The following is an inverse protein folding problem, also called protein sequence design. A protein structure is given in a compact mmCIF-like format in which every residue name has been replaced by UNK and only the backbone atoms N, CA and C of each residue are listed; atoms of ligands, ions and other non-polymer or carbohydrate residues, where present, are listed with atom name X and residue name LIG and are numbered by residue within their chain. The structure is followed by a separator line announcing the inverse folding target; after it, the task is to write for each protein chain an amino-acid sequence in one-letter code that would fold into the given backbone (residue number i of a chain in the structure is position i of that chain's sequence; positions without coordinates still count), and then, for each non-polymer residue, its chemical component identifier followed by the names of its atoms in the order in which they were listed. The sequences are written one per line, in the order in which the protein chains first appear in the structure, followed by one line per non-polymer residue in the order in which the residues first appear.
data_IF_818254620685
#
_entry.id   IF_818254620685
#
_cell.length_a   1.000
_cell.length_b   1.000
_cell.length_c   1.000
_cell.angle_alpha   90.00
_cell.angle_beta   90.00
_cell.angle_gamma   90.00
#
_symmetry.space_group_name_H-M   'P 1'
#
loop_
_entity.id
_entity.type
_entity.pdbx_description
1 polymer ?
#
# COMPACT_ATOMS: atom_id res chain seq x y z
N UNK A 1 -12.00 -0.65 -13.52
CA UNK A 1 -11.70 -1.98 -13.51
C UNK A 1 -12.75 -2.82 -13.53
N UNK A 2 -12.83 -4.33 -13.39
CA UNK A 2 -13.63 -5.52 -13.79
C UNK A 2 -13.52 -6.18 -11.84
N UNK A 3 -14.45 -6.30 -11.06
CA UNK A 3 -14.30 -6.54 -10.09
C UNK A 3 -15.62 -7.49 -9.41
N UNK A 4 -16.32 -8.33 -9.29
CA UNK A 4 -17.52 -8.78 -8.70
C UNK A 4 -17.47 -8.31 -7.60
N UNK A 5 -16.95 -8.11 -6.77
CA UNK A 5 -16.94 -8.21 -4.64
C UNK A 5 -17.08 -6.72 -4.67
N UNK A 6 -17.02 -5.75 -5.26
CA UNK A 6 -17.33 -4.14 -5.38
C UNK A 6 -18.57 -3.98 -6.00
N UNK A 7 -19.66 -4.87 -6.40
CA UNK A 7 -20.88 -5.07 -6.70
C UNK A 7 -21.88 -4.99 -5.12
N UNK A 8 -21.07 -6.01 -4.44
CA UNK A 8 -21.57 -6.09 -3.18
C UNK A 8 -21.86 -5.14 -2.10
N UNK A 9 -20.63 -4.14 -1.98
CA UNK A 9 -19.81 -3.50 -1.03
C UNK A 9 -20.99 -2.16 -1.07
N UNK A 10 -21.68 -1.67 0.48
CA UNK A 10 -22.64 -1.12 0.64
C UNK A 10 -21.98 0.24 1.77
N UNK A 11 -22.47 1.49 1.11
CA UNK A 11 -21.64 2.61 2.87
C UNK A 11 -22.15 1.93 3.64
N UNK A 12 -23.52 1.25 4.40
CA UNK A 12 -23.68 0.75 5.25
C UNK A 12 -22.90 0.11 6.08
N UNK A 13 -22.69 0.38 7.18
CA UNK A 13 -21.56 0.02 8.49
C UNK A 13 -20.53 0.57 8.41
N UNK A 14 -19.83 0.86 6.74
CA UNK A 14 -18.72 1.22 6.44
C UNK A 14 -18.08 2.83 6.75
N UNK A 15 -19.21 3.92 6.28
CA UNK A 15 -18.91 5.14 6.41
C UNK A 15 -20.22 6.01 6.89
N UNK A 16 -20.00 6.85 7.34
CA UNK A 16 -21.08 7.72 7.69
C UNK A 16 -21.16 8.95 7.01
N UNK A 17 -20.01 9.25 5.85
CA UNK A 17 -19.91 10.31 5.02
C UNK A 17 -20.79 10.31 4.19
N UNK A 18 -20.77 9.57 3.75
CA UNK A 18 -21.49 9.56 1.95
C UNK A 18 -22.89 8.61 2.60
N UNK A 19 -23.95 8.21 1.82
CA UNK A 19 -25.05 7.31 1.40
C UNK A 19 -25.14 6.96 0.08
N UNK A 20 -24.26 7.83 -1.02
CA UNK A 20 -24.09 6.98 -1.94
C UNK A 20 -23.53 5.65 -2.22
N UNK A 21 -24.15 4.51 -2.88
CA UNK A 21 -23.22 3.35 -3.26
C UNK A 21 -22.29 3.22 -4.50
N UNK A 22 -23.19 4.22 -5.25
CA UNK A 22 -22.63 4.44 -6.38
C UNK A 22 -21.09 4.79 -6.61
N UNK A 23 -20.98 5.86 -5.93
CA UNK A 23 -19.85 7.05 -5.22
C UNK A 23 -18.99 5.74 -4.65
N UNK A 24 -19.39 5.21 -3.71
CA UNK A 24 -18.73 4.29 -2.43
C UNK A 24 -17.66 3.60 -3.98
N UNK A 25 -18.02 2.55 -4.50
CA UNK A 25 -18.10 1.84 -5.26
C UNK A 25 -16.76 2.33 -6.60
N UNK A 26 -17.41 3.39 -6.69
CA UNK A 26 -16.29 4.51 -8.03
C UNK A 26 -15.02 5.03 -6.74
N UNK A 27 -15.08 5.57 -5.97
CA UNK A 27 -13.73 5.82 -4.96
C UNK A 27 -12.97 4.56 -4.91
N UNK A 28 -13.81 3.78 -4.51
CA UNK A 28 -12.88 1.94 -4.25
C UNK A 28 -12.06 1.47 -5.61
N UNK A 29 -13.02 1.90 -6.60
CA UNK A 29 -12.46 1.45 -8.22
C UNK A 29 -11.36 2.39 -8.00
N UNK A 30 -11.42 3.59 -7.95
CA UNK A 30 -10.35 4.57 -8.16
C UNK A 30 -9.29 4.08 -7.28
N UNK A 31 -9.41 4.29 -6.07
CA UNK A 31 -7.92 3.54 -5.05
C UNK A 31 -7.23 2.64 -5.88
N UNK A 32 -7.79 1.71 -6.22
CA UNK A 32 -7.52 0.24 -6.68
C UNK A 32 -6.08 0.80 -7.73
N UNK A 33 -7.09 1.25 -8.77
CA UNK A 33 -6.35 1.73 -10.01
C UNK A 33 -5.69 2.70 -10.08
N UNK A 34 -5.34 3.50 -8.94
CA UNK A 34 -3.91 4.62 -8.79
C UNK A 34 -3.28 3.93 -7.73
N UNK A 35 -3.58 4.56 -6.39
CA UNK A 35 -2.53 4.70 -5.13
C UNK A 35 -2.42 2.58 -5.32
N UNK A 36 -3.12 1.81 -4.84
CA UNK A 36 -3.06 0.78 -4.43
C UNK A 36 -2.26 0.11 -5.40
N UNK A 37 -1.62 0.37 -6.68
CA UNK A 37 -1.30 -1.02 -7.66
C UNK A 37 -0.09 -0.69 -7.06
N UNK A 38 0.87 0.54 -6.62
CA UNK A 38 2.17 1.39 -6.42
C UNK A 38 2.34 1.12 -5.18
N UNK A 39 1.11 1.67 -4.09
CA UNK A 39 1.43 1.54 -2.57
C UNK A 39 0.11 0.59 -1.99
N UNK A 40 0.30 -0.49 -2.06
CA UNK A 40 -0.46 -1.30 -1.63
C UNK A 40 -0.31 -1.65 0.10
N UNK A 41 -1.53 -1.78 0.96
CA UNK A 41 -1.79 -1.55 1.96
C UNK A 41 -1.80 -2.95 3.03
N UNK A 42 -3.31 -3.51 1.95
CA UNK A 42 -3.73 -4.56 2.64
C UNK A 42 -3.88 -5.42 1.32
N UNK A 43 -4.70 -6.95 1.46
CA UNK A 43 -4.84 -7.48 0.44
C UNK A 43 -6.14 -7.32 0.25
N UNK A 44 -6.47 -6.84 -0.85
CA UNK A 44 -7.80 -6.47 -2.02
C UNK A 44 -8.92 -7.08 -1.87
N UNK A 45 -8.96 -8.68 -2.12
CA UNK A 45 -10.06 -9.38 -1.48
C UNK A 45 -10.31 -9.93 -0.64
N UNK A 46 -9.24 -9.98 0.31
CA UNK A 46 -9.73 -10.14 1.61
C UNK A 46 -10.36 -8.75 2.73
N UNK A 47 -9.82 -7.66 1.87
CA UNK A 47 -10.58 -5.92 2.09
C UNK A 47 -12.37 -6.14 1.91
N UNK A 48 -12.22 -6.88 0.28
CA UNK A 48 -13.51 -6.76 -0.05
C UNK A 48 -14.75 -7.67 0.05
N UNK A 49 -14.37 -8.94 0.63
CA UNK A 49 -14.87 -10.11 0.79
C UNK A 49 -15.51 -9.34 2.76
N UNK A 50 -14.94 -9.03 3.62
CA UNK A 50 -15.15 -8.75 4.42
C UNK A 50 -16.17 -7.24 4.51
N UNK A 51 -16.11 -6.32 3.35
CA UNK A 51 -16.44 -5.16 3.14
C UNK A 51 -18.24 -5.44 3.34
N UNK A 52 -18.05 -6.78 2.07
CA UNK A 52 -19.64 -6.92 1.42
C UNK A 52 -20.08 -7.87 2.37
N UNK A 53 -19.55 -8.72 3.23
CA UNK A 53 -20.01 -9.22 4.34
C UNK A 53 -20.29 -8.75 5.75
N UNK A 54 -20.16 -7.64 5.66
CA UNK A 54 -20.10 -6.85 7.25
C UNK A 54 -19.20 -7.26 7.45
N UNK A 55 -18.45 -8.47 7.68
CA UNK A 55 -16.79 -8.48 8.76
C UNK A 55 -15.93 -7.65 8.74
N UNK A 56 -15.17 -8.02 9.98
CA UNK A 56 -14.87 -6.79 10.47
C UNK A 56 -12.89 -7.26 11.07
N UNK A 57 -12.61 -8.64 10.02
CA UNK A 57 -11.11 -9.47 10.30
C UNK A 57 -10.22 -8.54 9.40
N UNK A 58 -10.67 -8.47 8.24
CA UNK A 58 -9.69 -7.69 7.54
C UNK A 58 -9.90 -6.59 6.79
N UNK A 59 -11.62 -5.56 7.17
CA UNK A 59 -12.05 -4.64 6.98
C UNK A 59 -11.93 -3.84 8.43
N UNK A 60 -12.46 -2.31 8.27
CA UNK A 60 -12.77 -1.74 9.75
C UNK A 60 -13.17 -0.07 9.02
N UNK A 61 -14.03 0.31 9.35
CA UNK A 61 -14.14 1.60 9.40
C UNK A 61 -13.36 2.53 9.45
N UNK A 62 -12.33 2.42 10.40
CA UNK A 62 -11.14 3.26 10.45
C UNK A 62 -10.19 3.06 8.50
N UNK A 63 -10.09 2.34 8.14
CA UNK A 63 -9.26 1.75 7.19
C UNK A 63 -10.20 1.64 5.89
N UNK A 64 -11.85 1.51 6.06
CA UNK A 64 -12.60 2.65 4.96
C UNK A 64 -12.61 4.14 5.13
N UNK A 65 -12.64 4.77 5.74
CA UNK A 65 -12.41 6.03 5.80
C UNK A 65 -10.92 6.45 5.10
N UNK A 66 -9.81 5.87 5.61
CA UNK A 66 -8.40 6.51 5.17
C UNK A 66 -8.45 6.03 3.84
N UNK A 67 -8.79 5.05 3.04
CA UNK A 67 -8.83 4.16 1.91
C UNK A 67 -9.88 5.38 1.07
N UNK A 68 -10.72 5.96 1.55
CA UNK A 68 -11.68 6.91 0.37
C UNK A 68 -11.34 8.29 0.61
N UNK A 69 -10.31 8.66 1.64
CA UNK A 69 -9.78 10.06 1.68
C UNK A 69 -8.71 9.82 0.34
N UNK A 70 -7.80 8.68 0.88
CA UNK A 70 -6.71 8.27 -0.77
C UNK A 70 -7.49 8.29 -2.39
N UNK A 71 -8.62 7.82 -2.09
CA UNK A 71 -9.42 7.76 -3.42
C UNK A 71 -9.83 8.68 -3.71
N UNK A 72 -9.91 10.19 -3.23
CA UNK A 72 -10.02 11.62 -3.65
C UNK A 72 -9.33 12.33 -4.02
N UNK A 73 -8.31 11.72 -3.91
CA UNK A 73 -7.21 12.48 -4.88
C UNK A 73 -7.33 12.02 -6.03
N UNK A 74 -7.13 10.78 -6.69
CA UNK A 74 -7.08 10.14 -7.69
C UNK A 74 -8.41 10.00 -8.41
N UNK A 75 -9.53 10.84 -8.16
CA UNK A 75 -11.20 10.59 -8.15
C UNK A 75 -10.82 11.90 -9.03
N UNK A 76 -11.25 12.07 -10.56
CA UNK A 76 -10.93 13.28 -11.58
C UNK A 76 -12.51 13.96 -11.51
N UNK A 77 -13.34 13.67 -11.09
CA UNK A 77 -14.77 14.18 -10.72
C UNK A 77 -14.97 14.95 -9.97
N UNK A 78 -13.55 14.43 -8.65
CA UNK A 78 -13.88 15.06 -7.25
C UNK A 78 -14.09 16.86 -7.26
N UNK A 79 -14.76 17.93 -6.79
CA UNK A 79 -14.57 18.65 -7.32
C UNK A 79 -13.90 19.55 -5.83
N UNK A 80 -12.85 20.51 -6.45
CA UNK A 80 -11.70 20.80 -5.59
C UNK A 80 -10.57 19.88 -5.12
N UNK A 81 -10.57 18.66 -5.54
CA UNK A 81 -9.44 17.80 -4.71
C UNK A 81 -8.26 18.40 -4.58
N UNK A 82 -7.62 19.54 -5.32
CA UNK A 82 -6.79 20.28 -4.05
C UNK A 82 -6.80 20.66 -3.48
N UNK A 83 -7.93 21.10 -2.87
CA UNK A 83 -8.05 21.55 -1.82
C UNK A 83 -8.17 20.51 -0.21
N UNK A 84 -7.04 20.10 -0.62
CA UNK A 84 -7.22 18.99 1.21
C UNK A 84 -7.41 19.82 2.62
N UNK A 85 -7.25 21.19 2.73
CA UNK A 85 -7.39 22.04 3.65
C UNK A 85 -8.82 22.31 3.56
N UNK A 86 -9.83 21.93 2.87
CA UNK A 86 -10.89 22.68 2.83
C UNK A 86 -12.00 21.49 3.45
N UNK A 87 -12.86 21.53 4.43
CA UNK A 87 -13.36 20.93 5.14
C UNK A 87 -14.57 20.65 4.57
N UNK A 88 -14.89 21.27 3.22
CA UNK A 88 -16.04 20.99 2.81
C UNK A 88 -16.22 19.94 1.49
N UNK A 89 -14.85 19.39 1.28
CA UNK A 89 -14.47 18.61 0.78
C UNK A 89 -15.06 17.27 1.54
N UNK A 90 -15.12 16.17 0.18
CA UNK A 90 -15.19 14.86 0.80
C UNK A 90 -14.08 14.34 1.57
N UNK A 91 -12.63 14.54 0.49
CA UNK A 91 -11.25 13.98 0.96
C UNK A 91 -11.06 14.77 2.05
N UNK A 92 -11.35 16.06 2.87
CA UNK A 92 -11.52 15.91 4.13
C UNK A 92 -12.32 15.77 5.07
N UNK A 93 -13.71 15.55 4.67
CA UNK A 93 -14.45 14.48 5.35
C UNK A 93 -14.01 13.13 5.99
N UNK A 94 -13.43 12.39 5.09
CA UNK A 94 -13.21 10.69 5.12
C UNK A 94 -11.65 11.23 5.83
N UNK A 95 -10.58 11.63 5.67
CA UNK A 95 -9.40 11.92 6.79
C UNK A 95 -9.50 12.27 7.92
N UNK A 96 -10.69 13.19 8.67
CA UNK A 96 -10.79 13.56 9.67
C UNK A 96 -11.91 12.81 10.02
N UNK A 97 -12.07 11.93 9.57
CA UNK A 97 -13.22 10.51 10.23
C UNK A 97 -12.28 9.62 10.55
N UNK A 98 -11.16 9.75 9.22
CA UNK A 98 -10.19 8.22 9.71
C UNK A 98 -9.52 8.97 11.03
N UNK A 99 -9.12 10.45 11.44
CA UNK A 99 -7.93 10.45 12.33
C UNK A 99 -8.88 10.44 13.69
N UNK A 100 -10.05 10.55 13.41
CA UNK A 100 -11.17 10.77 14.53
C UNK A 100 -10.97 8.80 15.28
N UNK A 101 -11.41 7.87 14.44
CA UNK A 101 -11.48 6.56 14.81
C UNK A 101 -10.09 5.90 14.69
N UNK A 102 -8.82 6.71 14.04
CA UNK A 102 -7.49 6.22 14.87
C UNK A 102 -7.19 6.67 16.21
N UNK A 103 -7.61 8.11 16.67
CA UNK A 103 -7.15 8.37 18.13
C UNK A 103 -8.20 7.68 19.25
N UNK A 104 -9.50 6.90 18.97
CA UNK A 104 -10.20 6.01 19.38
C UNK A 104 -9.33 4.41 19.71
N UNK A 105 -8.62 4.47 18.09
CA UNK A 105 -8.16 2.90 18.17
C UNK A 105 -6.71 3.00 18.95
N UNK A 106 -6.49 3.94 19.43
CA UNK A 106 -4.31 3.85 20.00
C UNK A 106 -4.73 2.88 21.23
N UNK A 107 -3.61 2.10 21.38
CA UNK A 107 -3.80 0.91 22.11
C UNK A 107 -4.37 -0.42 21.63
N UNK A 108 -5.09 -0.47 20.71
CA UNK A 108 -5.83 -1.81 20.22
C UNK A 108 -5.29 -1.95 18.68
N UNK A 109 -4.23 -2.48 18.97
CA UNK A 109 -3.65 -2.75 17.16
C UNK A 109 -4.10 -3.86 16.84
N UNK A 110 -4.78 -3.55 15.85
CA UNK A 110 -5.54 -4.81 14.94
C UNK A 110 -4.86 -4.46 13.40
N UNK A 111 -4.45 -5.66 12.56
CA UNK A 111 -3.86 -6.29 11.58
C UNK A 111 -4.62 -4.38 10.61
N UNK A 112 -5.92 -4.33 10.76
CA UNK A 112 -6.26 -2.98 9.63
C UNK A 112 -6.16 -1.97 10.22
N UNK A 113 -5.70 -1.87 11.76
CA UNK A 113 -5.11 -0.62 12.23
C UNK A 113 -3.95 -0.55 11.20
N UNK A 114 -2.98 -1.44 11.42
CA UNK A 114 -1.84 -1.31 10.83
C UNK A 114 -1.96 -0.49 8.98
N UNK A 115 -2.99 -1.46 8.37
CA UNK A 115 -3.13 -1.05 6.68
C UNK A 115 -3.39 0.58 7.21
N UNK A 116 -4.66 0.69 8.04
CA UNK A 116 -4.95 1.77 7.23
C UNK A 116 -3.84 3.09 8.34
N UNK A 117 -3.17 3.17 8.67
CA UNK A 117 -1.83 3.76 9.21
C UNK A 117 -0.64 3.92 8.00
N UNK A 118 -0.60 2.93 7.45
CA UNK A 118 0.25 3.03 5.71
C UNK A 118 -0.94 4.09 5.28
N UNK A 119 -2.37 3.47 4.81
CA UNK A 119 -2.93 4.63 4.15
C UNK A 119 -2.67 6.02 4.64
N UNK A 120 -3.03 6.29 5.74
CA UNK A 120 -3.04 7.59 5.76
C UNK A 120 -1.64 8.23 5.99
N UNK A 121 -0.65 7.51 6.12
CA UNK A 121 0.80 8.12 5.52
C UNK A 121 0.56 8.51 3.68
N UNK A 122 0.14 7.28 3.20
CA UNK A 122 0.04 8.11 1.96
C UNK A 122 -0.72 8.91 1.44
N UNK A 123 -2.04 9.45 2.10
CA UNK A 123 -3.04 10.50 2.07
C UNK A 123 -2.01 11.84 2.54
N UNK A 124 -1.37 11.80 3.67
CA UNK A 124 -0.77 12.87 4.26
C UNK A 124 0.69 13.19 3.39
N UNK A 125 1.61 11.99 2.91
CA UNK A 125 2.15 12.10 1.75
C UNK A 125 1.95 13.36 0.77
N UNK A 126 1.08 12.79 0.58
CA UNK A 126 0.10 13.28 -0.84
C UNK A 126 -0.12 14.78 -0.60
N UNK A 127 -0.56 14.87 0.52
CA UNK A 127 -0.60 16.70 0.97
C UNK A 127 0.34 17.31 1.20
N UNK A 128 1.54 16.58 1.25
CA UNK A 128 2.74 17.63 1.45
C UNK A 128 2.82 17.75 3.22
N UNK A 129 2.34 17.03 3.99
CA UNK A 129 2.74 16.54 5.41
C UNK A 129 3.46 15.42 5.78
N UNK A 130 4.43 15.48 5.22
CA UNK A 130 5.27 13.97 5.49
C UNK A 130 5.53 13.26 6.65
N UNK A 131 6.08 14.86 7.36
CA UNK A 131 6.62 14.29 8.97
C UNK A 131 4.94 13.91 9.36
N UNK A 132 4.06 14.19 9.60
CA UNK A 132 2.63 13.63 10.09
C UNK A 132 2.42 12.19 9.37
N UNK A 133 2.93 12.34 7.86
CA UNK A 133 2.47 10.91 7.70
C UNK A 133 3.62 9.68 7.91
N UNK A 134 4.89 10.15 8.03
CA UNK A 134 6.31 8.91 9.30
C UNK A 134 5.20 9.40 10.43
N UNK A 135 4.82 9.76 11.15
CA UNK A 135 4.44 9.79 12.30
C UNK A 135 3.34 8.49 12.49
N UNK A 136 2.38 8.32 10.92
CA UNK A 136 1.70 7.25 11.46
C UNK A 136 2.17 5.72 10.64
N UNK A 137 3.23 6.05 10.29
CA UNK A 137 4.50 4.82 9.76
C UNK A 137 4.82 4.34 10.78
N UNK A 138 5.19 5.29 11.84
CA UNK A 138 6.13 4.53 13.20
C UNK A 138 5.44 4.30 14.37
N UNK A 139 4.33 4.72 14.06
CA UNK A 139 3.03 3.69 14.96
C UNK A 139 2.55 2.77 14.37
N UNK A 140 2.72 2.46 13.27
CA UNK A 140 2.58 1.27 11.99
C UNK A 140 3.14 0.24 12.62
N UNK A 141 4.96 0.37 12.41
CA UNK A 141 5.97 -0.54 12.87
C UNK A 141 5.67 -0.71 14.29
N UNK A 142 5.54 -0.24 15.17
CA UNK A 142 5.49 -0.37 16.89
C UNK A 142 3.86 -1.31 16.93
N UNK A 143 3.46 -0.99 16.17
CA UNK A 143 1.96 -1.87 16.31
C UNK A 143 2.54 -3.39 15.98
N UNK A 144 3.10 -3.11 14.89
CA UNK A 144 3.08 -4.71 13.46
C UNK A 144 4.43 -5.35 14.29
N UNK A 145 5.45 -4.55 15.41
CA UNK A 145 6.38 -5.05 16.15
C UNK A 145 5.31 -5.91 17.73
N UNK A 146 4.73 -5.39 17.82
CA UNK A 146 3.82 -5.69 19.36
C UNK A 146 2.90 -6.92 19.18
N UNK A 147 2.19 -7.14 17.73
CA UNK A 147 1.52 -7.92 16.59
C UNK A 147 2.62 -9.14 16.29
N UNK A 148 3.91 -9.26 16.89
CA UNK A 148 4.56 -9.87 16.16
C UNK A 148 4.41 -10.36 14.07
N UNK A 149 4.24 -9.20 13.69
CA UNK A 149 3.61 -9.36 12.23
C UNK A 149 4.35 -9.56 11.45
N UNK A 150 6.16 -9.08 11.45
CA UNK A 150 7.29 -9.71 10.88
C UNK A 150 7.69 -10.79 10.78
N UNK A 151 7.61 -11.66 11.71
CA UNK A 151 7.96 -13.02 12.37
C UNK A 151 7.14 -13.80 12.78
N UNK A 152 6.63 -14.60 11.69
CA UNK A 152 5.22 -15.47 12.24
C UNK A 152 5.63 -16.92 12.33
N UNK A 153 5.61 -17.84 13.04
CA UNK A 153 5.26 -19.07 13.67
C UNK A 153 5.37 -19.96 12.31
N UNK A 154 6.09 -20.65 11.78
CA UNK A 154 5.85 -21.84 10.28
C UNK A 154 4.69 -22.86 11.12
N UNK A 155 3.31 -22.08 10.58
CA UNK A 155 2.18 -22.83 10.88
C UNK A 155 1.84 -22.89 9.15
N UNK A 156 1.25 -23.74 8.83
CA UNK A 156 1.05 -23.87 7.17
C UNK A 156 0.63 -22.62 6.60
N UNK A 157 1.80 -22.31 5.66
CA UNK A 157 2.35 -21.11 5.04
C UNK A 157 0.92 -20.47 3.94
N UNK A 158 0.02 -21.24 4.23
CA UNK A 158 -0.88 -21.02 2.90
C UNK A 158 -2.40 -20.52 3.27
N UNK A 159 -2.55 -20.42 5.02
CA UNK A 159 -3.75 -19.77 5.46
C UNK A 159 -4.06 -18.15 4.61
N UNK A 160 -5.66 -17.75 4.94
CA UNK A 160 -5.64 -16.16 4.86
C UNK A 160 -5.07 -15.90 5.84
N UNK A 161 -4.84 -16.01 6.61
CA UNK A 161 -4.78 -14.83 8.18
C UNK A 161 -2.78 -15.24 7.76
N UNK A 162 -2.27 -16.09 7.33
CA UNK A 162 -0.65 -16.12 7.10
C UNK A 162 -0.63 -14.99 5.68
N UNK A 163 -1.46 -15.21 4.36
CA UNK A 163 -1.31 -14.27 3.69
C UNK A 163 -1.66 -12.91 4.05
N UNK A 164 -2.49 -12.47 4.64
CA UNK A 164 -2.87 -11.36 5.04
C UNK A 164 -1.73 -10.43 5.89
N UNK A 165 -1.55 -11.47 6.94
CA UNK A 165 -0.08 -10.78 7.21
C UNK A 165 1.09 -10.54 7.20
N UNK A 166 0.88 -11.64 5.78
CA UNK A 166 2.72 -11.25 5.37
C UNK A 166 2.77 -10.15 4.27
N UNK A 167 1.55 -10.08 3.36
CA UNK A 167 1.18 -9.02 2.34
C UNK A 167 1.27 -7.47 2.79
N UNK A 168 0.62 -7.56 4.34
CA UNK A 168 0.78 -6.46 5.19
C UNK A 168 2.14 -5.77 5.42
N UNK A 169 2.77 -6.89 6.29
CA UNK A 169 4.58 -6.89 6.57
C UNK A 169 4.91 -6.33 5.55
N UNK A 170 5.29 -7.22 4.51
CA UNK A 170 6.04 -6.22 3.83
C UNK A 170 5.20 -5.04 2.69
N UNK A 171 4.19 -4.50 2.54
CA UNK A 171 3.28 -3.61 2.65
C UNK A 171 3.83 -2.26 3.67
N UNK A 172 4.29 -2.58 4.64
CA UNK A 172 4.44 -1.77 5.47
C UNK A 172 6.03 -1.32 5.77
N UNK A 173 6.73 -2.63 5.59
CA UNK A 173 8.09 -2.49 4.91
C UNK A 173 8.43 -1.63 3.85
N UNK A 174 7.51 -1.38 2.76
CA UNK A 174 7.98 -0.70 1.37
C UNK A 174 7.56 0.74 1.95
N UNK A 175 6.39 0.75 1.83
CA UNK A 175 6.42 2.13 2.42
C UNK A 175 7.17 2.82 3.07
N UNK A 176 7.48 2.08 4.67
CA UNK A 176 9.00 2.83 5.30
C UNK A 176 10.07 3.28 4.08
N UNK A 177 10.49 2.48 3.36
CA UNK A 177 11.68 2.41 2.72
C UNK A 177 11.18 3.40 1.91
N UNK A 178 10.17 3.59 1.18
CA UNK A 178 10.11 4.27 -0.35
C UNK A 178 9.78 5.51 0.42
N UNK A 179 9.33 5.98 2.17
CA UNK A 179 9.24 7.49 2.50
C UNK A 179 10.59 7.62 2.93
N UNK A 180 11.37 6.84 4.06
CA UNK A 180 12.61 7.38 4.34
C UNK A 180 13.62 7.40 3.17
N UNK A 181 13.76 7.01 2.22
CA UNK A 181 14.55 7.20 0.44
C UNK A 181 14.01 8.58 0.39
N UNK A 182 13.07 8.99 -0.22
CA UNK A 182 12.74 10.41 -0.78
C UNK A 182 12.59 11.01 0.42
N UNK A 183 12.69 11.13 1.63
CA UNK A 183 12.93 12.22 2.73
C UNK A 183 14.17 12.24 3.32
N UNK A 184 15.01 11.48 2.68
CA UNK A 184 16.19 11.29 3.41
C UNK A 184 16.62 11.09 4.81
N UNK A 185 15.74 10.36 5.24
CA UNK A 185 16.07 10.00 6.78
C UNK A 185 16.12 7.82 6.71
N UNK A 186 16.61 8.03 7.93
CA UNK A 186 17.16 6.85 8.39
C UNK A 186 15.62 5.76 8.11
N UNK A 187 15.95 4.61 7.75
CA UNK A 187 14.76 3.51 7.73
C UNK A 187 14.12 3.33 9.13
N UNK A 188 12.61 2.95 9.06
CA UNK A 188 12.32 2.92 10.62
C UNK A 188 12.54 1.26 10.72
N UNK A 189 12.81 0.50 9.25
CA UNK A 189 12.75 -1.03 9.92
C UNK A 189 14.30 -1.10 9.15
N UNK A 190 15.30 -1.71 9.52
CA UNK A 190 16.86 -1.72 9.21
C UNK A 190 16.90 -3.63 8.02
N UNK A 191 15.91 -4.07 8.07
CA UNK A 191 16.19 -5.22 7.62
C UNK A 191 14.09 -5.59 6.98
N UNK A 192 14.02 -6.54 5.94
CA UNK A 192 12.80 -6.96 5.42
C UNK A 192 12.29 -7.65 6.28
N UNK A 193 10.59 -8.17 6.53
CA UNK A 193 10.32 -8.54 7.12
C UNK A 193 10.59 -10.37 6.97
N UNK A 194 10.96 -11.15 7.99
CA UNK A 194 11.30 -12.61 7.31
C UNK A 194 9.62 -13.53 7.73
N UNK A 195 8.36 -13.09 7.80
CA UNK A 195 7.37 -13.55 7.32
C UNK A 195 7.86 -13.44 5.46
N UNK A 196 7.29 -15.06 4.98
CA UNK A 196 7.48 -15.00 3.76
C UNK A 196 5.93 -14.66 2.75
N UNK A 197 6.15 -14.63 1.94
CA UNK A 197 5.34 -14.09 0.63
C UNK A 197 4.70 -15.31 0.14
N UNK A 198 3.74 -15.62 -0.36
CA UNK A 198 3.19 -16.48 -0.85
C UNK A 198 3.78 -16.91 -2.56
N UNK A 199 3.96 -17.90 -2.48
CA UNK A 199 4.46 -18.16 -3.98
C UNK A 199 2.74 -18.22 -5.19
N UNK A 200 1.61 -18.32 -4.58
CA UNK A 200 1.14 -18.65 -5.34
C UNK A 200 0.37 -17.47 -5.77
N UNK A 201 -0.02 -17.19 -6.65
CA UNK A 201 -0.38 -15.65 -7.44
C UNK A 201 -1.65 -15.07 -7.16
N UNK A 202 -2.94 -16.03 -6.60
CA UNK A 202 -4.06 -15.78 -6.56
C UNK A 202 -4.14 -15.46 -4.72
N UNK A 203 -3.22 -15.23 -4.17
CA UNK A 203 -3.26 -14.68 -2.93
C UNK A 203 -2.63 -13.07 -2.83
N UNK A 204 -2.30 -12.68 -3.88
CA UNK A 204 -2.47 -11.35 -4.20
C UNK A 204 -3.46 -10.04 -4.26
N UNK A 205 -4.80 -10.87 -4.71
CA UNK A 205 -5.67 -10.10 -4.82
C UNK A 205 -5.82 -9.14 -6.16
N UNK A 206 -5.80 -10.39 -7.20
CA UNK A 206 -5.81 -9.76 -8.67
C UNK A 206 -7.21 -9.18 -9.14
N UNK A 207 -6.84 -8.17 -10.44
CA UNK A 207 -8.43 -7.41 -10.50
C UNK A 207 -8.50 -7.78 -12.24
N UNK A 208 -9.37 -7.39 -13.10
CA UNK A 208 -9.88 -7.85 -14.29
C UNK A 208 -9.77 -5.84 -14.79
N UNK A 209 -9.15 -5.70 -15.92
CA UNK A 209 -9.17 -4.46 -16.74
C UNK A 209 -9.99 -5.30 -18.48
N UNK A 210 -11.02 -4.02 -18.23
CA UNK A 210 -11.86 -4.04 -19.63
C UNK A 210 -11.42 -3.57 -20.51
N UNK A 211 -11.10 -3.65 -21.61
CA UNK A 211 -10.95 -2.68 -22.55
C UNK A 211 -11.43 -2.85 -24.16
N UNK A 212 -11.62 -1.70 -24.69
CA UNK A 212 -12.64 -1.33 -25.77
C UNK A 212 -12.26 -2.60 -26.60
N UNK A 213 -11.45 -3.13 -27.02
CA UNK A 213 -10.73 -3.73 -28.20
C UNK A 213 -10.62 -5.40 -27.62
N UNK A 214 -10.58 -5.46 -26.17
CA UNK A 214 -10.70 -6.84 -25.39
C UNK A 214 -11.80 -7.67 -25.66
N UNK A 215 -11.80 -8.74 -25.72
CA UNK A 215 -13.19 -9.68 -26.03
C UNK A 215 -13.45 -10.60 -24.42
N UNK A 216 -12.59 -9.87 -23.66
CA UNK A 216 -13.15 -9.71 -21.87
C UNK A 216 -12.35 -9.30 -20.98
N UNK A 217 -12.66 -9.11 -19.89
CA UNK A 217 -11.56 -8.81 -18.65
C UNK A 217 -10.34 -9.72 -18.95
N UNK A 218 -9.10 -8.72 -18.99
CA UNK A 218 -7.52 -8.79 -19.14
C UNK A 218 -7.30 -8.66 -17.50
N UNK A 219 -6.59 -10.30 -16.93
CA UNK A 219 -5.94 -10.08 -15.76
C UNK A 219 -4.62 -9.40 -15.68
N UNK A 220 -4.00 -8.06 -14.96
CA UNK A 220 -3.49 -7.37 -14.36
C UNK A 220 -1.53 -8.15 -13.77
N UNK A 221 -2.23 -9.58 -13.55
CA UNK A 221 -0.87 -10.29 -12.74
C UNK A 221 -0.59 -9.46 -11.38
N UNK A 222 -0.90 -9.11 -10.55
CA UNK A 222 -0.41 -8.28 -9.28
C UNK A 222 0.36 -8.73 -8.91
N UNK A 223 0.29 -10.07 -8.60
CA UNK A 223 1.36 -10.91 -7.58
C UNK A 223 2.91 -10.57 -7.87
N UNK A 224 2.58 -11.02 -9.68
CA UNK A 224 3.96 -10.47 -9.91
C UNK A 224 4.41 -8.62 -9.75
N UNK A 225 3.52 -7.79 -10.17
CA UNK A 225 3.82 -6.57 -9.79
C UNK A 225 4.32 -6.24 -7.99
N UNK A 226 3.83 -6.59 -7.39
CA UNK A 226 3.69 -6.85 -5.35
C UNK A 226 5.15 -7.37 -5.35
N UNK A 227 5.55 -8.76 -5.50
CA UNK A 227 6.92 -8.93 -5.72
C UNK A 227 8.05 -8.47 -6.62
N UNK A 228 7.81 -7.98 -7.16
CA UNK A 228 8.81 -7.17 -7.89
C UNK A 228 9.36 -5.80 -7.16
N UNK A 229 8.30 -4.97 -6.65
CA UNK A 229 8.72 -3.81 -5.95
C UNK A 229 9.07 -4.44 -4.74
N UNK A 230 8.36 -5.62 -4.13
CA UNK A 230 9.24 -5.95 -2.83
C UNK A 230 10.70 -5.67 -2.78
N UNK A 231 11.14 -6.48 -3.86
CA UNK A 231 12.50 -6.47 -4.31
C UNK A 231 13.13 -4.79 -3.87
N UNK A 232 12.79 -4.58 -4.85
CA UNK A 232 13.08 -2.79 -5.47
C UNK A 232 13.03 -2.06 -3.96
N UNK A 233 12.23 -2.23 -3.14
CA UNK A 233 11.98 -1.68 -1.69
C UNK A 233 12.86 -1.93 -1.15
N UNK A 234 13.50 -3.71 -0.78
CA UNK A 234 14.75 -3.76 -0.36
C UNK A 234 15.72 -3.11 -0.29
N UNK A 235 16.32 -3.12 -1.57
CA UNK A 235 17.15 -1.54 -2.29
C UNK A 235 16.86 -0.56 -2.43
N UNK A 236 15.92 -0.07 -2.09
CA UNK A 236 15.66 1.53 -1.39
C UNK A 236 16.42 1.74 0.09
N UNK A 237 15.36 0.62 0.94
CA UNK A 237 15.64 0.54 2.16
C UNK A 237 17.01 0.74 2.55
N UNK A 238 18.02 -0.40 2.08
CA UNK A 238 19.39 -0.70 2.15
C UNK A 238 20.05 0.60 1.72
N UNK A 239 19.77 1.54 0.45
CA UNK A 239 20.34 3.03 0.12
C UNK A 239 20.25 3.89 1.28
N UNK A 240 18.47 4.00 1.87
CA UNK A 240 18.14 4.90 2.66
C UNK A 240 18.84 4.50 4.63
N UNK A 241 18.95 3.23 4.58
CA UNK A 241 20.01 3.07 5.84
C UNK A 241 21.52 3.29 5.72
N UNK A 242 22.19 3.07 4.36
CA UNK A 242 23.32 3.18 4.27
C UNK A 242 23.65 4.89 4.72
N UNK A 243 22.57 5.72 4.01
CA UNK A 243 23.15 7.13 3.44
C UNK A 243 22.96 7.97 4.55
N UNK A 244 21.41 7.95 5.25
CA UNK A 244 20.85 8.72 5.79
C UNK A 244 20.65 8.12 7.42
N UNK A 245 21.16 6.88 7.87
CA UNK A 245 21.56 6.68 9.76
C UNK A 245 22.65 7.52 10.04
N UNK A 246 23.20 8.10 9.88
CA UNK A 246 24.62 8.90 10.11
C UNK A 246 25.26 8.11 9.85
N UNK A 247 26.28 7.04 9.50
CA UNK A 247 27.50 6.25 9.49
C UNK A 247 28.24 6.94 8.49
N UNK A 248 29.27 7.56 9.52
CA UNK A 248 30.41 7.80 8.90
C UNK A 248 31.49 6.85 7.46
N UNK A 249 31.24 7.63 6.50
CA UNK A 249 31.37 6.92 5.51
C UNK A 249 32.65 7.59 5.10
N UNK A 250 33.98 6.95 4.34
CA UNK A 250 35.01 7.78 3.71
C UNK A 250 34.55 7.93 2.15
N UNK A 251 35.34 8.79 1.55
CA UNK A 251 34.90 9.15 0.18
C UNK A 251 34.97 7.74 -0.82
N UNK A 252 36.34 6.80 -0.49
CA UNK A 252 36.45 5.62 -1.07
C UNK A 252 35.31 4.93 -0.95
N UNK A 253 34.83 4.35 0.30
CA UNK A 253 33.42 3.42 0.80
C UNK A 253 32.09 3.85 0.55
N UNK A 254 31.96 5.02 0.13
CA UNK A 254 30.31 5.54 -0.72
C UNK A 254 30.42 5.32 -1.74
N UNK A 255 31.55 5.56 -2.74
CA UNK A 255 32.12 5.30 -3.81
C UNK A 255 31.57 3.74 -4.37
N UNK A 256 32.49 2.68 -3.49
CA UNK A 256 32.37 1.34 -3.63
C UNK A 256 30.87 0.99 -3.11
N UNK A 257 30.29 1.61 -2.14
CA UNK A 257 28.66 1.19 -1.85
C UNK A 257 27.96 1.79 -2.67
N UNK A 258 27.67 3.10 -4.04
CA UNK A 258 26.79 3.50 -5.06
C UNK A 258 27.43 2.56 -6.22
N UNK A 259 28.41 2.13 -6.47
CA UNK A 259 28.84 1.10 -7.33
C UNK A 259 28.17 -0.29 -6.94
N UNK A 260 28.42 -0.83 -6.12
CA UNK A 260 27.31 -1.95 -4.95
C UNK A 260 25.74 -2.32 -5.37
N UNK A 261 25.15 -0.35 -5.11
CA UNK A 261 23.80 -0.69 -5.33
C UNK A 261 23.17 -0.11 -6.67
N UNK A 262 23.70 0.32 -7.91
CA UNK A 262 23.66 0.30 -9.19
C UNK A 262 24.17 -1.20 -9.84
N UNK A 263 24.72 -1.98 -9.69
CA UNK A 263 24.85 -3.22 -9.60
C UNK A 263 23.75 -3.83 -9.44
N UNK A 264 23.04 -3.74 -7.77
CA UNK A 264 21.63 -4.72 -7.44
C UNK A 264 20.54 -4.05 -8.40
N UNK A 265 20.63 -2.77 -8.61
CA UNK A 265 19.32 -2.23 -9.35
C UNK A 265 19.82 -2.59 -11.10
N UNK A 266 20.99 -2.77 -11.46
CA UNK A 266 20.70 -3.06 -12.21
C UNK A 266 20.61 -4.90 -12.61
N UNK A 267 21.17 -5.60 -11.94
CA UNK A 267 20.63 -7.18 -11.62
C UNK A 267 18.82 -7.14 -11.42
N UNK A 268 18.39 -6.44 -10.50
CA UNK A 268 17.04 -6.32 -10.12
C UNK A 268 16.48 -6.26 -11.41
N UNK A 269 16.62 -5.14 -12.46
CA UNK A 269 15.63 -4.30 -13.97
C UNK A 269 16.31 -5.21 -15.01
N UNK A 270 17.32 -6.36 -14.95
CA UNK A 270 17.32 -7.60 -16.14
C UNK A 270 16.68 -8.66 -15.72
N UNK A 271 16.10 -8.27 -14.32
CA UNK A 271 15.65 -9.88 -13.94
C UNK A 271 14.10 -9.99 -13.64
N UNK A 272 13.50 -8.57 -14.56
CA UNK A 272 12.09 -8.35 -14.31
C UNK A 272 11.40 -9.35 -15.24
N UNK A 273 9.97 -9.83 -14.58
CA UNK A 273 9.20 -10.33 -15.12
C UNK A 273 8.61 -9.90 -16.60
N UNK A 274 8.51 -10.49 -17.81
CA UNK A 274 8.01 -10.30 -19.02
C UNK A 274 7.14 -9.80 -19.04
N UNK A 275 5.70 -9.47 -18.02
CA UNK A 275 5.19 -8.49 -18.47
C UNK A 275 5.75 -6.89 -17.59
N UNK A 276 6.45 -7.25 -17.03
CA UNK A 276 7.01 -5.80 -16.26
C UNK A 276 7.95 -5.21 -17.04
N UNK A 277 8.85 -5.78 -18.04
CA UNK A 277 9.53 -5.04 -18.63
C UNK A 277 9.44 -4.26 -19.38
N UNK A 278 10.03 -3.28 -20.17
CA UNK A 278 9.89 -1.69 -20.78
C UNK A 278 9.45 -2.07 -22.05
N UNK A 279 9.18 -3.34 -22.76
CA UNK A 279 8.50 -4.13 -23.95
C UNK A 279 7.80 -4.50 -24.13
N UNK A 280 6.72 -4.80 -23.07
CA UNK A 280 5.86 -5.49 -22.46
C UNK A 280 4.53 -4.60 -21.83
N UNK A 281 4.77 -3.44 -21.56
CA UNK A 281 3.97 -3.04 -20.80
C UNK A 281 1.94 -2.51 -21.31
N UNK A 282 1.67 -3.21 -20.70
CA UNK A 282 0.01 -3.17 -21.03
C UNK A 282 -0.19 -2.30 -19.73
N UNK A 283 -0.13 -1.74 -18.65
CA UNK A 283 -0.47 -0.89 -17.45
C UNK A 283 -0.20 0.05 -17.54
N UNK A 284 -0.51 1.50 -16.94
CA UNK A 284 0.46 2.90 -16.41
C UNK A 284 0.96 2.55 -15.42
N UNK A 285 1.13 2.02 -14.39
CA UNK A 285 1.51 1.21 -12.95
C UNK A 285 3.06 0.94 -13.69
N UNK A 286 3.02 0.12 -14.76
CA UNK A 286 4.53 -0.84 -14.90
C UNK A 286 5.27 0.44 -15.29
N UNK A 287 4.63 1.64 -16.03
CA UNK A 287 5.77 2.83 -16.46
C UNK A 287 6.61 2.77 -14.81
N UNK A 288 5.79 2.90 -13.64
CA UNK A 288 6.62 3.35 -12.71
C UNK A 288 7.88 2.27 -12.24
N UNK A 289 8.24 1.26 -12.87
CA UNK A 289 9.32 0.01 -12.69
C UNK A 289 10.36 0.75 -14.50
N UNK A 290 10.18 1.27 -15.08
CA UNK A 290 10.74 1.90 -16.15
C UNK A 290 11.84 2.89 -15.74
#
# INVERSE_FOLDING_TARGET
MVDPLLDHVETQKWTCIIDDNKLLRKLLETYFMTEYTFYPAFQKNYFLEDMASGQGKYCSSLLVHAVLASACHGYSKMSHRSQFWNPRTLGYQFLAEARRLWEMEIGNARLTTIQAAIVLSIVHDANGSDEVGRSYLTQAVAAAHAMHLFSTPTTNSDDAEHNAKAFTAWALFGLQAVHSFHVFKAPLLSMPPSIQLSTQDDCYGDFGLRYPSAKGPVSVNYAHTFRTFSEFRVIMNDVAAVFFSGFKNTPETIVDRIKGFCIRLDCWYRNLQPGLKASEISFPWQLKVQ
#
